data_IF_323612875675
#
_entry.id   IF_323612875675
#
_cell.length_a   1.000
_cell.length_b   1.000
_cell.length_c   1.000
_cell.angle_alpha   90.00
_cell.angle_beta   90.00
_cell.angle_gamma   90.00
#
_symmetry.space_group_name_H-M   'P 1'
#
loop_
_entity.id
_entity.type
_entity.pdbx_description
1 polymer ?
#
# COMPACT_ATOMS: atom_id res chain seq x y z
N UNK A 1 -3.08 17.96 -10.62
CA UNK A 1 -3.14 18.85 -9.25
C UNK A 1 -4.01 17.91 -8.71
N UNK A 2 -5.08 16.61 -9.82
CA UNK A 2 -5.84 16.23 -8.24
C UNK A 2 -5.75 14.55 -7.90
N UNK A 3 -4.77 14.04 -8.24
CA UNK A 3 -4.03 12.92 -7.74
C UNK A 3 -3.53 13.22 -6.32
N UNK A 4 -2.81 14.86 -6.15
CA UNK A 4 -2.30 15.25 -4.99
C UNK A 4 -3.16 15.90 -3.87
N UNK A 5 -4.23 16.05 -4.53
CA UNK A 5 -5.34 16.64 -3.79
C UNK A 5 -6.20 14.98 -3.03
N UNK A 6 -6.01 14.18 -4.04
CA UNK A 6 -6.38 12.87 -3.26
C UNK A 6 -5.45 12.53 -2.00
N UNK A 7 -4.35 12.78 -2.11
CA UNK A 7 -3.38 12.37 -1.44
C UNK A 7 -3.31 13.11 -0.17
N UNK A 8 -3.83 14.28 -0.50
CA UNK A 8 -4.15 15.23 1.22
C UNK A 8 -5.54 14.72 1.63
N UNK A 9 -6.25 14.35 1.07
CA UNK A 9 -7.89 13.53 1.50
C UNK A 9 -7.58 12.55 2.34
N UNK A 10 -6.48 11.59 1.53
CA UNK A 10 -6.42 10.77 2.64
C UNK A 10 -5.47 10.51 3.66
N UNK A 11 -4.88 11.59 3.49
CA UNK A 11 -3.27 12.00 4.97
C UNK A 11 -4.87 12.57 5.89
N UNK A 12 -5.43 13.25 5.40
CA UNK A 12 -6.24 14.15 6.71
C UNK A 12 -7.50 12.83 7.43
N UNK A 13 -7.82 12.03 6.34
CA UNK A 13 -8.57 10.96 6.57
C UNK A 13 -7.86 9.64 7.68
N UNK A 14 -6.90 9.57 7.20
CA UNK A 14 -6.10 8.39 7.89
C UNK A 14 -5.70 9.17 9.62
N UNK A 15 -5.50 10.60 10.01
CA UNK A 15 -5.29 11.28 10.72
C UNK A 15 -6.67 11.52 11.62
N UNK A 16 -7.78 11.72 10.83
CA UNK A 16 -9.55 11.37 11.31
C UNK A 16 -9.62 10.07 12.00
N UNK A 17 -8.99 8.97 11.46
CA UNK A 17 -8.96 7.27 11.97
C UNK A 17 -8.28 6.83 13.17
N UNK A 18 -7.11 7.55 12.93
CA UNK A 18 -6.29 7.77 14.22
C UNK A 18 -6.38 7.90 15.54
N UNK A 19 -7.28 9.59 15.18
CA UNK A 19 -7.92 10.08 16.18
C UNK A 19 -9.19 9.24 16.64
N UNK A 20 -9.82 8.56 15.82
CA UNK A 20 -10.91 8.25 16.39
C UNK A 20 -10.64 6.73 17.43
N UNK A 21 -9.73 6.01 16.78
CA UNK A 21 -8.86 4.58 17.56
C UNK A 21 -8.63 5.07 18.54
N UNK A 22 -7.79 6.56 19.43
CA UNK A 22 -7.41 7.03 20.46
C UNK A 22 -8.33 7.30 20.85
N UNK A 23 -9.76 7.65 20.47
CA UNK A 23 -10.74 8.54 21.27
C UNK A 23 -11.61 6.88 22.05
N UNK A 24 -11.47 6.40 20.99
CA UNK A 24 -11.86 5.17 21.28
C UNK A 24 -11.43 4.17 22.61
N UNK A 25 -9.76 3.63 22.36
CA UNK A 25 -9.75 3.16 23.05
C UNK A 25 -9.38 3.98 24.73
N UNK A 26 -9.21 5.35 24.67
CA UNK A 26 -9.04 6.13 26.06
C UNK A 26 -10.94 6.16 26.77
N UNK A 27 -11.61 5.68 26.18
CA UNK A 27 -13.31 5.97 26.48
C UNK A 27 -13.12 4.27 27.35
N UNK A 28 -12.62 3.32 26.31
CA UNK A 28 -12.42 2.19 27.03
C UNK A 28 -11.85 1.51 28.39
N UNK A 29 -10.84 2.15 28.09
CA UNK A 29 -9.68 2.13 29.30
C UNK A 29 -10.69 3.05 30.79
N UNK A 30 -11.20 4.30 30.79
CA UNK A 30 -11.63 5.14 31.86
C UNK A 30 -13.17 4.06 32.28
N UNK A 31 -13.71 3.75 31.14
CA UNK A 31 -14.99 2.98 31.18
C UNK A 31 -14.74 1.81 32.69
N UNK A 32 -13.40 1.37 32.67
CA UNK A 32 -13.08 0.24 33.69
C UNK A 32 -12.37 0.40 34.57
N UNK A 33 -11.82 1.94 34.88
CA UNK A 33 -11.51 2.71 36.05
C UNK A 33 -12.01 3.47 36.54
N UNK A 34 -12.71 3.05 37.70
CA UNK A 34 -14.03 3.52 38.23
C UNK A 34 -13.47 4.76 39.37
N UNK A 35 -12.74 5.38 38.86
CA UNK A 35 -12.65 6.67 39.66
C UNK A 35 -13.60 6.60 40.12
N UNK A 36 -13.50 7.70 41.69
CA UNK A 36 -14.64 8.16 42.29
C UNK A 36 -14.78 9.86 42.14
N UNK A 37 -16.36 9.93 41.84
CA UNK A 37 -16.56 11.57 41.86
C UNK A 37 -16.16 12.69 40.36
N UNK A 38 -16.88 12.65 39.56
CA UNK A 38 -17.24 13.50 38.15
C UNK A 38 -16.78 12.46 37.49
N UNK A 39 -16.55 11.54 37.30
CA UNK A 39 -16.79 9.91 36.34
C UNK A 39 -17.46 10.22 35.29
N UNK A 40 -18.55 10.64 35.59
CA UNK A 40 -19.66 10.78 34.59
C UNK A 40 -19.85 11.39 33.58
N UNK A 41 -19.53 13.14 34.16
CA UNK A 41 -19.32 14.25 33.65
C UNK A 41 -18.16 14.07 32.20
N UNK A 42 -17.26 13.83 32.94
CA UNK A 42 -15.52 13.66 32.34
C UNK A 42 -15.96 12.18 31.19
N UNK A 43 -16.83 11.20 31.12
CA UNK A 43 -17.32 10.01 30.58
C UNK A 43 -18.23 10.57 29.28
N UNK A 44 -19.32 12.01 29.85
CA UNK A 44 -20.37 12.40 28.43
C UNK A 44 -19.17 12.99 27.66
N UNK A 45 -17.79 13.68 28.55
CA UNK A 45 -17.18 14.64 27.39
C UNK A 45 -16.72 13.46 26.25
N UNK A 46 -15.92 12.43 27.08
CA UNK A 46 -15.42 11.38 26.33
C UNK A 46 -16.05 10.74 25.23
N UNK A 47 -17.46 10.47 25.77
CA UNK A 47 -18.53 9.96 24.61
C UNK A 47 -19.11 11.42 23.48
N UNK A 48 -19.01 12.63 23.87
CA UNK A 48 -19.25 13.83 22.52
C UNK A 48 -18.23 13.59 21.97
N UNK A 49 -17.07 13.58 22.32
CA UNK A 49 -15.72 13.43 21.60
C UNK A 49 -15.70 12.18 19.97
N UNK A 50 -16.22 11.54 20.93
CA UNK A 50 -15.93 9.91 20.02
C UNK A 50 -17.19 10.29 18.73
N UNK A 51 -18.61 10.56 18.96
CA UNK A 51 -19.25 10.96 18.23
C UNK A 51 -19.28 12.34 17.20
N UNK A 52 -18.20 13.27 17.87
CA UNK A 52 -17.42 14.00 16.39
C UNK A 52 -16.54 13.55 15.49
N UNK A 53 -15.99 11.81 15.90
CA UNK A 53 -15.10 11.39 14.74
C UNK A 53 -16.23 10.43 14.41
N UNK A 54 -17.57 9.96 14.33
CA UNK A 54 -18.29 8.70 14.09
C UNK A 54 -18.75 9.05 12.49
N UNK A 55 -19.24 10.36 12.16
CA UNK A 55 -19.80 10.94 10.47
C UNK A 55 -18.64 10.61 9.64
N UNK A 56 -16.94 11.95 9.87
CA UNK A 56 -16.74 12.46 9.64
C UNK A 56 -15.81 11.15 8.23
N UNK A 57 -15.15 10.41 8.72
CA UNK A 57 -14.44 9.60 8.19
C UNK A 57 -15.49 9.00 6.48
N UNK A 58 -16.69 8.79 6.85
CA UNK A 58 -17.15 8.32 6.04
C UNK A 58 -17.62 9.07 4.36
N UNK A 59 -17.88 10.71 4.90
CA UNK A 59 -18.25 11.75 4.00
C UNK A 59 -16.73 11.63 2.76
N UNK A 60 -15.37 12.03 3.96
CA UNK A 60 -14.01 12.27 2.92
C UNK A 60 -13.80 10.77 2.52
N UNK A 61 -14.51 9.87 2.53
CA UNK A 61 -14.35 8.27 1.89
C UNK A 61 -15.00 8.37 0.69
N UNK A 62 -16.44 9.24 0.36
CA UNK A 62 -17.22 8.99 -0.47
C UNK A 62 -16.26 9.76 -1.29
N UNK A 63 -16.03 11.07 -1.10
CA UNK A 63 -15.37 12.26 -1.95
C UNK A 63 -13.96 11.29 -2.58
N UNK A 64 -13.47 11.03 -1.74
CA UNK A 64 -12.13 10.07 -2.29
C UNK A 64 -12.29 8.99 -2.88
N UNK A 65 -13.19 7.99 -2.89
CA UNK A 65 -13.41 7.30 -4.02
C UNK A 65 -14.24 7.81 -5.17
N UNK A 66 -15.05 9.31 -5.02
CA UNK A 66 -15.41 9.55 -6.69
C UNK A 66 -14.71 10.46 -7.06
N UNK A 67 -13.48 10.57 -6.60
CA UNK A 67 -12.54 11.41 -7.13
C UNK A 67 -11.16 10.30 -8.00
N UNK A 68 -11.30 8.99 -6.77
CA UNK A 68 -10.53 8.09 -7.57
C UNK A 68 -10.95 7.38 -9.05
N UNK A 69 -12.49 7.34 -9.12
CA UNK A 69 -13.22 7.19 -10.42
C UNK A 69 -13.19 7.99 -10.95
N UNK A 70 -13.29 9.04 -11.20
CA UNK A 70 -13.08 10.18 -11.97
C UNK A 70 -11.76 10.78 -12.78
N UNK A 71 -10.71 10.52 -11.42
CA UNK A 71 -9.23 10.66 -12.12
C UNK A 71 -9.03 10.07 -12.15
N UNK A 72 -8.59 8.43 -11.69
CA UNK A 72 -6.88 7.90 -11.23
C UNK A 72 -7.47 6.79 -12.58
N UNK A 73 -9.21 6.43 -12.48
CA UNK A 73 -9.39 5.13 -13.27
C UNK A 73 -9.59 5.82 -14.59
N UNK A 74 -9.77 6.65 -15.29
CA UNK A 74 -9.20 7.05 -16.60
C UNK A 74 -7.96 7.19 -17.12
N UNK A 75 -6.86 7.54 -16.40
CA UNK A 75 -5.94 8.06 -16.43
C UNK A 75 -4.71 7.12 -16.09
N UNK A 76 -4.87 5.91 -15.23
CA UNK A 76 -4.22 4.94 -15.07
C UNK A 76 -3.24 4.05 -16.27
N UNK A 77 -4.03 4.23 -17.26
CA UNK A 77 -3.77 3.76 -18.99
C UNK A 77 -3.53 4.83 -19.73
N UNK A 78 -3.19 5.72 -19.28
CA UNK A 78 -2.69 7.36 -20.30
C UNK A 78 -1.87 6.58 -21.26
N UNK A 79 -2.39 7.45 -22.53
CA UNK A 79 -1.50 7.40 -23.70
C UNK A 79 -0.11 7.82 -22.92
N UNK A 80 0.08 8.73 -22.91
CA UNK A 80 1.21 9.43 -21.79
C UNK A 80 1.63 8.97 -20.75
N UNK A 81 2.89 8.53 -21.19
CA UNK A 81 3.68 7.30 -19.45
C UNK A 81 3.73 7.99 -18.75
N UNK A 82 4.21 9.50 -18.76
CA UNK A 82 4.47 9.95 -17.42
C UNK A 82 3.54 10.41 -16.45
N UNK A 83 2.18 10.28 -16.85
CA UNK A 83 0.56 10.37 -16.47
C UNK A 83 0.94 9.27 -16.23
N UNK A 84 0.86 7.83 -16.73
CA UNK A 84 0.88 6.39 -15.96
C UNK A 84 1.90 6.61 -14.79
N UNK A 85 2.46 7.03 -14.59
CA UNK A 85 4.07 7.14 -13.61
C UNK A 85 3.15 7.66 -12.43
N UNK A 86 2.68 8.99 -12.72
CA UNK A 86 1.96 9.93 -11.42
C UNK A 86 1.48 9.23 -11.35
N UNK A 87 0.22 8.33 -11.55
CA UNK A 87 -0.90 7.52 -11.61
C UNK A 87 -0.08 6.32 -10.43
N UNK A 88 1.12 5.58 -10.54
CA UNK A 88 1.37 4.59 -10.06
C UNK A 88 2.17 5.14 -8.59
N UNK A 89 2.60 6.02 -8.72
CA UNK A 89 3.27 6.61 -7.86
C UNK A 89 2.48 7.03 -6.64
N UNK A 90 1.26 7.61 -6.96
CA UNK A 90 0.29 8.33 -6.27
C UNK A 90 -0.33 6.98 -5.55
N UNK A 91 -0.82 5.94 -6.65
CA UNK A 91 -1.58 4.99 -5.26
C UNK A 91 -0.75 3.93 -4.84
N UNK A 92 0.40 4.02 -4.86
CA UNK A 92 1.82 3.27 -3.95
C UNK A 92 1.73 4.35 -2.83
N UNK A 93 1.76 5.31 -3.02
CA UNK A 93 1.86 6.75 -1.69
C UNK A 93 0.44 6.35 -1.02
N UNK A 94 -1.26 6.47 -1.79
CA UNK A 94 -2.33 6.02 -0.65
C UNK A 94 -2.49 4.74 -0.06
N UNK A 95 -2.07 3.80 -0.95
CA UNK A 95 -2.21 2.52 0.37
C UNK A 95 -1.34 2.33 1.24
N UNK A 96 -0.10 3.04 1.38
CA UNK A 96 1.16 3.18 2.24
C UNK A 96 0.75 4.04 3.32
N UNK A 97 -0.25 5.07 2.64
CA UNK A 97 -0.85 6.54 3.73
C UNK A 97 -2.21 5.66 4.22
N UNK A 98 -2.99 4.93 3.51
CA UNK A 98 -4.16 4.71 4.36
C UNK A 98 -4.55 3.61 3.95
N UNK A 99 -3.80 2.21 4.41
CA UNK A 99 -3.77 0.86 4.18
C UNK A 99 -5.50 0.40 4.59
N UNK A 100 -5.85 0.94 5.96
CA UNK A 100 -7.73 0.85 5.93
C UNK A 100 -8.72 0.44 4.95
N UNK A 101 -8.17 1.44 3.81
CA UNK A 101 -9.10 1.84 2.74
C UNK A 101 -8.30 1.23 1.62
N UNK A 102 -6.85 1.37 0.82
CA UNK A 102 -6.26 1.38 -0.09
C UNK A 102 -5.96 0.02 -0.32
N UNK A 103 -5.22 -0.80 1.04
CA UNK A 103 -4.76 -1.68 0.79
C UNK A 103 -5.56 -3.36 0.77
N UNK A 104 -6.49 -3.10 -0.50
CA UNK A 104 -7.17 -3.97 -1.00
C UNK A 104 -7.40 -4.11 -2.41
N UNK A 105 -8.36 -5.56 -2.79
CA UNK A 105 -7.74 -5.70 -4.14
C UNK A 105 -8.37 -5.28 -5.27
N UNK A 106 -9.00 -4.10 -5.07
CA UNK A 106 -10.26 -3.21 -5.48
C UNK A 106 -9.16 -2.11 -5.98
N UNK A 107 -7.75 -2.19 -5.48
CA UNK A 107 -6.75 -1.12 -5.88
C UNK A 107 -5.43 -1.51 -5.88
N UNK A 108 -5.11 -2.95 -5.44
CA UNK A 108 -3.93 -3.59 -5.88
C UNK A 108 -3.94 -4.23 -7.41
N UNK A 109 -5.03 -4.24 -7.78
CA UNK A 109 -5.17 -4.62 -9.32
C UNK A 109 -4.71 -3.76 -10.18
N UNK A 110 -4.70 -2.45 -9.71
CA UNK A 110 -4.14 -2.02 -10.53
C UNK A 110 -2.80 -1.59 -10.59
N UNK A 111 -1.68 -2.06 -9.42
CA UNK A 111 -0.24 -2.07 -9.28
C UNK A 111 -0.01 -3.53 -9.99
N UNK A 112 -0.68 -4.43 -9.85
CA UNK A 112 -0.64 -5.87 -10.42
C UNK A 112 -0.62 -5.62 -11.96
N UNK A 113 -1.48 -4.88 -12.74
CA UNK A 113 -1.58 -4.79 -13.91
C UNK A 113 -0.80 -3.62 -14.52
N UNK A 114 -0.06 -3.00 -14.12
CA UNK A 114 0.63 -1.79 -14.04
C UNK A 114 2.32 -2.41 -14.50
N UNK A 115 2.87 -3.48 -13.87
CA UNK A 115 3.68 -4.69 -13.69
C UNK A 115 3.85 -4.77 -15.28
N UNK A 116 2.95 -5.06 -16.06
CA UNK A 116 2.61 -5.30 -17.71
C UNK A 116 3.21 -4.25 -18.77
N UNK A 117 3.14 -3.00 -17.84
CA UNK A 117 3.15 -1.64 -19.01
C UNK A 117 4.59 -1.62 -19.51
N UNK A 118 4.33 -1.09 -21.29
CA UNK A 118 5.79 -1.11 -22.01
C UNK A 118 6.72 -0.25 -21.99
N UNK A 119 6.24 0.95 -20.62
CA UNK A 119 7.66 1.66 -20.19
C UNK A 119 8.06 1.46 -19.19
N UNK A 120 9.01 1.89 -18.88
CA UNK A 120 10.08 0.88 -18.06
C UNK A 120 9.84 1.79 -16.50
N UNK A 121 9.96 3.31 -16.33
CA UNK A 121 9.27 3.81 -15.07
C UNK A 121 8.11 3.91 -14.84
N UNK A 122 7.26 3.28 -15.42
CA UNK A 122 5.82 2.83 -15.10
C UNK A 122 5.92 1.41 -13.96
N UNK A 123 6.67 0.75 -14.63
CA UNK A 123 7.28 -0.65 -14.39
C UNK A 123 7.81 -0.20 -12.64
N UNK A 124 9.10 0.53 -13.17
CA UNK A 124 9.71 0.59 -11.54
C UNK A 124 8.89 1.05 -10.82
N UNK A 125 7.46 2.19 -11.00
CA UNK A 125 6.78 2.50 -9.59
C UNK A 125 5.97 1.63 -9.30
N UNK A 126 5.43 0.51 -10.10
CA UNK A 126 5.20 -0.44 -9.34
C UNK A 126 5.80 -1.41 -8.56
N UNK A 127 6.84 -1.80 -8.82
CA UNK A 127 8.29 -2.66 -7.67
C UNK A 127 8.15 -1.69 -6.83
N UNK A 128 8.74 -0.31 -6.68
CA UNK A 128 8.66 0.47 -5.53
C UNK A 128 7.57 0.11 -4.71
N UNK A 129 6.18 0.42 -4.84
CA UNK A 129 4.98 0.41 -4.13
C UNK A 129 4.91 -0.80 -3.66
N UNK A 130 5.18 -1.69 -4.35
CA UNK A 130 5.35 -3.11 -3.67
C UNK A 130 6.33 -3.45 -2.54
N UNK A 131 7.68 -2.85 -3.00
CA UNK A 131 8.21 -3.20 -1.96
C UNK A 131 8.45 -2.50 -0.62
N UNK A 132 7.97 -1.03 -0.30
CA UNK A 132 7.53 -0.04 0.39
C UNK A 132 6.30 -1.02 1.38
N UNK A 133 5.31 -1.87 0.71
CA UNK A 133 4.37 -3.12 1.08
C UNK A 133 4.78 -3.84 1.84
N UNK A 134 6.00 -4.84 1.33
CA UNK A 134 6.66 -5.90 1.92
C UNK A 134 7.78 -5.25 2.54
N UNK A 135 8.08 -3.79 3.20
CA UNK A 135 8.92 -3.74 4.85
C UNK A 135 7.89 -3.79 5.71
N UNK A 136 6.47 -3.64 5.74
CA UNK A 136 5.93 -3.82 7.31
C UNK A 136 5.23 -4.93 6.69
N UNK A 137 5.56 -6.47 7.76
CA UNK A 137 4.63 -7.42 8.14
C UNK A 137 3.29 -7.33 8.27
N UNK A 138 2.71 -6.22 8.60
CA UNK A 138 1.23 -5.99 8.72
C UNK A 138 0.75 -5.65 7.64
N UNK A 139 1.22 -5.34 6.34
CA UNK A 139 0.72 -5.19 5.05
C UNK A 139 1.43 -6.09 4.34
N UNK A 140 2.35 -6.75 4.54
CA UNK A 140 3.01 -8.12 3.92
C UNK A 140 2.20 -9.41 3.57
N UNK A 141 1.57 -9.32 5.31
CA UNK A 141 0.29 -10.01 5.07
C UNK A 141 -0.92 -10.48 4.27
N UNK A 142 -0.99 -9.12 4.19
CA UNK A 142 -2.52 -8.97 3.67
C UNK A 142 -2.03 -9.49 1.68
N UNK A 143 -0.78 -9.23 1.66
CA UNK A 143 -0.85 -9.79 -0.06
C UNK A 143 -0.41 -11.16 -0.51
N UNK A 144 -0.64 -11.88 0.05
CA UNK A 144 -0.96 -13.21 -0.34
C UNK A 144 -1.65 -13.44 -1.93
N UNK A 145 -2.78 -13.09 -1.50
CA UNK A 145 -3.59 -13.64 -2.76
C UNK A 145 -2.92 -12.43 -4.16
N UNK A 146 -2.44 -11.62 -4.00
CA UNK A 146 -2.17 -10.38 -4.84
C UNK A 146 -0.79 -11.23 -5.51
N UNK A 147 0.35 -11.85 -4.37
CA UNK A 147 1.44 -12.16 -4.97
C UNK A 147 1.47 -13.44 -5.76
N UNK A 148 0.58 -14.51 -5.19
CA UNK A 148 -0.25 -16.25 -6.18
C UNK A 148 -0.50 -15.54 -7.19
N UNK A 149 -1.42 -14.26 -7.37
CA UNK A 149 -1.68 -13.98 -8.96
C UNK A 149 -0.43 -13.37 -10.17
N UNK A 150 -0.02 -12.68 -9.37
CA UNK A 150 1.36 -12.05 -9.94
C UNK A 150 2.54 -12.36 -9.94
N UNK A 151 2.57 -13.34 -9.39
CA UNK A 151 4.43 -13.86 -8.94
C UNK A 151 4.92 -14.46 -10.20
N UNK A 152 4.16 -15.06 -11.22
CA UNK A 152 4.83 -15.34 -12.40
C UNK A 152 5.69 -14.13 -13.01
N UNK A 153 4.86 -12.77 -13.25
CA UNK A 153 5.52 -11.63 -13.10
C UNK A 153 6.17 -10.99 -12.72
N UNK A 154 6.27 -11.19 -11.97
CA UNK A 154 7.10 -10.58 -10.57
C UNK A 154 8.41 -10.91 -11.11
N UNK A 155 8.57 -12.47 -10.90
CA UNK A 155 9.49 -13.51 -11.36
C UNK A 155 10.18 -13.13 -12.75
N UNK A 156 9.28 -12.96 -13.86
CA UNK A 156 10.26 -12.41 -15.08
C UNK A 156 10.75 -10.97 -15.16
N UNK A 157 10.19 -10.09 -14.53
CA UNK A 157 10.93 -9.01 -14.05
C UNK A 157 12.45 -9.30 -13.40
N UNK A 158 12.80 -10.24 -13.16
CA UNK A 158 14.46 -10.40 -12.29
C UNK A 158 15.19 -10.72 -14.13
N UNK A 159 14.32 -10.34 -15.21
CA UNK A 159 14.92 -10.29 -16.09
C UNK A 159 14.52 -9.04 -17.34
N UNK A 160 14.31 -8.13 -16.76
CA UNK A 160 14.00 -6.63 -17.56
C UNK A 160 14.69 -6.45 -18.57
N UNK A 161 14.78 -5.29 -19.10
CA UNK A 161 15.56 -5.04 -19.92
C UNK A 161 16.38 -3.94 -19.78
N UNK A 162 15.92 -2.70 -18.41
CA UNK A 162 15.97 -2.22 -17.26
C UNK A 162 16.89 -2.83 -16.14
N UNK A 163 18.38 -2.51 -16.23
CA UNK A 163 18.92 -3.47 -14.92
C UNK A 163 18.31 -3.44 -13.48
N UNK A 164 18.34 -2.02 -13.57
CA UNK A 164 17.61 -1.24 -12.49
C UNK A 164 16.55 -1.39 -12.05
N UNK A 165 15.45 -2.16 -12.90
CA UNK A 165 13.97 -2.88 -12.59
C UNK A 165 14.63 -3.89 -11.83
N UNK A 166 15.31 -4.69 -12.76
CA UNK A 166 15.61 -6.41 -11.87
C UNK A 166 16.10 -6.27 -10.84
N UNK A 167 17.27 -5.67 -10.62
CA UNK A 167 17.85 -5.60 -9.12
C UNK A 167 16.87 -4.99 -7.98
N UNK A 168 15.94 -4.14 -8.40
CA UNK A 168 14.72 -3.91 -7.07
C UNK A 168 13.99 -4.70 -7.23
N UNK A 169 13.42 -5.74 -8.20
CA UNK A 169 12.56 -6.91 -8.49
C UNK A 169 13.35 -7.78 -7.58
N UNK A 170 14.46 -8.46 -7.57
CA UNK A 170 15.50 -9.20 -6.48
C UNK A 170 15.45 -8.56 -5.06
N UNK A 171 15.89 -7.49 -4.74
CA UNK A 171 15.07 -7.28 -3.49
C UNK A 171 13.34 -6.87 -3.14
N UNK A 172 13.03 -6.88 -3.91
CA UNK A 172 11.20 -7.42 -4.00
C UNK A 172 10.79 -9.03 -3.07
N UNK A 173 11.67 -9.68 -4.07
CA UNK A 173 11.33 -11.17 -3.94
C UNK A 173 12.49 -11.40 -2.85
N UNK A 174 13.27 -11.16 -2.37
CA UNK A 174 13.98 -11.40 -1.07
C UNK A 174 12.76 -11.02 0.18
N UNK A 175 12.44 -9.86 0.37
CA UNK A 175 11.55 -8.83 1.25
C UNK A 175 10.05 -10.07 1.28
N UNK A 176 9.86 -10.99 -0.09
CA UNK A 176 8.31 -11.45 -0.16
C UNK A 176 9.22 -12.66 0.46
N UNK A 177 10.53 -13.49 0.83
CA UNK A 177 10.88 -14.77 0.54
C UNK A 177 10.94 -14.70 2.52
N UNK A 178 10.68 -13.54 3.50
CA UNK A 178 11.31 -12.67 4.77
C UNK A 178 9.87 -12.96 4.86
N UNK A 179 8.60 -13.13 4.45
CA UNK A 179 7.25 -13.58 4.78
C UNK A 179 6.43 -14.49 4.72
N UNK A 180 6.55 -15.01 3.66
CA UNK A 180 6.36 -16.09 3.55
C UNK A 180 6.70 -17.27 2.77
N UNK A 181 7.29 -18.57 3.58
CA UNK A 181 8.13 -19.66 3.99
C UNK A 181 7.62 -20.59 2.66
N UNK A 182 8.21 -21.26 2.29
CA UNK A 182 8.47 -22.33 0.92
C UNK A 182 7.71 -21.24 -0.35
N UNK A 183 7.87 -19.79 -0.16
CA UNK A 183 7.12 -19.39 -1.49
C UNK A 183 7.72 -19.33 -2.98
N UNK A 184 8.88 -19.87 -2.85
CA UNK A 184 9.13 -20.44 -4.33
C UNK A 184 9.82 -21.57 -4.13
N UNK A 185 9.23 -22.16 -5.25
CA UNK A 185 9.60 -23.54 -5.91
C UNK A 185 11.22 -23.75 -5.90
N UNK A 186 11.69 -25.03 -6.04
CA UNK A 186 13.36 -25.68 -5.93
C UNK A 186 13.75 -24.85 -7.43
N UNK A 187 12.93 -25.09 -8.71
CA UNK A 187 13.44 -24.91 -9.73
C UNK A 187 13.74 -23.02 -9.72
N UNK A 188 12.56 -22.35 -9.18
CA UNK A 188 12.33 -20.65 -9.15
C UNK A 188 13.47 -20.15 -7.82
N UNK A 189 14.17 -21.02 -7.11
CA UNK A 189 15.28 -20.62 -6.08
C UNK A 189 16.55 -20.80 -7.40
N UNK A 190 16.63 -21.92 -7.66
CA UNK A 190 17.92 -22.26 -8.60
C UNK A 190 17.90 -21.15 -9.59
N UNK A 191 17.24 -21.01 -10.15
CA UNK A 191 16.82 -19.25 -11.31
C UNK A 191 17.39 -18.34 -10.55
N UNK A 192 16.94 -17.66 -9.26
CA UNK A 192 16.89 -16.61 -8.72
C UNK A 192 18.44 -16.71 -8.03
N UNK A 193 19.28 -17.93 -7.66
CA UNK A 193 20.54 -17.92 -7.25
C UNK A 193 21.74 -17.91 -8.35
N UNK A 194 21.12 -17.81 -9.94
CA UNK A 194 22.20 -17.61 -10.49
C UNK A 194 22.25 -15.89 -10.69
N UNK A 195 21.37 -15.15 -10.15
CA UNK A 195 21.52 -14.04 -10.15
C UNK A 195 23.21 -13.06 -9.42
N UNK A 196 23.54 -13.94 -8.67
CA UNK A 196 24.74 -14.26 -7.17
C UNK A 196 26.01 -13.95 -8.17
N UNK A 197 26.15 -14.70 -9.46
CA UNK A 197 26.96 -14.75 -10.28
C UNK A 197 26.90 -13.07 -11.39
N UNK A 198 25.67 -12.51 -11.48
CA UNK A 198 25.51 -11.58 -12.64
C UNK A 198 26.67 -10.40 -12.34
N UNK A 199 27.24 -9.84 -13.61
CA UNK A 199 28.18 -8.80 -13.89
C UNK A 199 27.72 -7.07 -13.01
N UNK A 200 25.94 -7.15 -12.80
CA UNK A 200 25.67 -6.08 -12.47
C UNK A 200 25.95 -5.89 -10.89
N UNK A 201 26.83 -5.35 -10.32
CA UNK A 201 27.15 -5.69 -8.75
C UNK A 201 25.96 -5.48 -7.69
N UNK A 202 24.64 -4.62 -8.22
CA UNK A 202 23.83 -4.31 -7.58
C UNK A 202 22.48 -5.57 -7.27
N UNK A 203 22.87 -6.68 -7.84
CA UNK A 203 22.02 -7.93 -8.57
C UNK A 203 22.79 -9.18 -7.95
N UNK A 204 24.28 -8.83 -7.60
CA UNK A 204 25.05 -9.97 -7.06
C UNK A 204 25.15 -9.90 -5.19
N UNK A 205 24.31 -9.46 -4.80
CA UNK A 205 23.94 -9.36 -3.35
C UNK A 205 22.75 -9.55 -2.56
#
# INVERSE_FOLDING_TARGET
AAMKLLTALASVNQGICAGRRTAQRLYEIESITKLKGRHKYYMELLDQRRHQFQNKPMAIDNIICALFKRTFVPRYRDVSSDIRVICMGELGCWIRLYPDMFLDNNYLKYIGWMLYDKDASVRMKCILALKALYEKRESAMKLGLFFYKFKKRILSMTQDRQPEITSECMQLLRLISEHYVGVFSAMEYVFLFQFVYAAYRPMAT
#
